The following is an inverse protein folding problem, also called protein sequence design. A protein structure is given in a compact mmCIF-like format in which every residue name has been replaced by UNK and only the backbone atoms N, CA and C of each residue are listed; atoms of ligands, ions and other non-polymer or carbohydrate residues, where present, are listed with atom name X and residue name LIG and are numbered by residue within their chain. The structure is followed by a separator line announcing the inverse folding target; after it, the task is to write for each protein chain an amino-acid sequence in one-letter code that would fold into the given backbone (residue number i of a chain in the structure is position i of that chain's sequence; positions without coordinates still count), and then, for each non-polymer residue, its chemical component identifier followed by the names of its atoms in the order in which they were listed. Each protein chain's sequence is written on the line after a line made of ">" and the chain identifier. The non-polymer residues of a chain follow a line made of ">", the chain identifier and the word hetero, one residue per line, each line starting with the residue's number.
data_IF_519967023677
#
_entry.id   IF_519967023677
#
_cell.length_a   1.000
_cell.length_b   1.000
_cell.length_c   1.000
_cell.angle_alpha   90.00
_cell.angle_beta   90.00
_cell.angle_gamma   90.00
#
_symmetry.space_group_name_H-M   'P 1'
#
loop_
_entity.id
_entity.type
_entity.pdbx_description
1 polymer ?
#
# COMPACT_ATOMS: atom_id res chain seq x y z
N UNK A 1 26.74 18.98 12.68
CA UNK A 1 26.00 19.07 11.26
C UNK A 1 26.02 17.40 10.72
N UNK A 2 25.66 16.11 10.75
CA UNK A 2 24.85 15.48 9.68
C UNK A 2 24.13 14.30 10.53
N UNK A 3 23.22 14.61 9.80
CA UNK A 3 21.82 14.34 10.43
C UNK A 3 21.84 12.94 9.92
N UNK A 4 21.98 11.93 10.87
CA UNK A 4 21.45 10.89 11.42
C UNK A 4 20.17 10.37 10.54
N UNK A 5 20.52 10.59 9.41
CA UNK A 5 18.57 9.66 8.59
C UNK A 5 18.74 8.53 8.53
N UNK A 6 18.43 7.89 9.97
CA UNK A 6 17.83 6.23 10.39
C UNK A 6 16.69 6.25 9.51
N UNK A 7 17.11 5.55 8.09
CA UNK A 7 15.90 4.51 7.43
C UNK A 7 15.18 3.51 7.76
N UNK A 8 14.97 4.40 8.71
CA UNK A 8 13.88 3.05 9.85
C UNK A 8 12.42 3.69 9.59
N UNK A 9 12.26 5.21 9.50
CA UNK A 9 10.76 5.87 9.45
C UNK A 9 10.01 5.37 8.25
N UNK A 10 8.61 5.15 8.58
CA UNK A 10 7.58 5.20 7.89
C UNK A 10 7.29 6.02 6.82
N UNK A 11 8.78 7.05 6.34
CA UNK A 11 8.68 7.41 5.10
C UNK A 11 8.88 6.71 3.79
N UNK A 12 9.87 5.57 3.96
CA UNK A 12 9.83 4.70 2.48
C UNK A 12 9.19 3.93 2.38
N UNK A 13 8.23 3.61 3.31
CA UNK A 13 6.95 2.89 3.19
C UNK A 13 5.91 3.73 2.17
N UNK A 14 5.84 4.85 2.38
CA UNK A 14 4.85 6.40 2.38
C UNK A 14 5.86 6.44 0.36
N UNK A 15 6.98 6.34 0.38
CA UNK A 15 7.30 6.28 -0.88
C UNK A 15 7.35 4.85 -1.77
N UNK A 16 6.96 3.80 -1.63
CA UNK A 16 6.01 2.60 -2.50
C UNK A 16 5.03 2.77 -2.03
N UNK A 17 4.01 3.11 -1.60
CA UNK A 17 2.90 3.32 -1.07
C UNK A 17 2.05 4.42 -1.57
N UNK A 18 2.42 4.41 -3.48
CA UNK A 18 1.38 5.45 -4.08
C UNK A 18 -0.17 5.54 -3.45
N UNK A 19 -1.09 6.44 -2.81
CA UNK A 19 -2.32 6.81 -2.80
C UNK A 19 -2.67 7.35 -3.79
N UNK A 20 -4.33 7.05 -4.62
CA UNK A 20 -4.64 7.06 -5.36
C UNK A 20 -6.24 7.10 -4.90
N UNK A 21 -6.76 8.31 -5.08
CA UNK A 21 -8.96 8.00 -5.21
C UNK A 21 -9.39 7.07 -5.84
N UNK A 22 -10.05 6.22 -4.85
CA UNK A 22 -11.14 5.11 -5.47
C UNK A 22 -11.73 6.00 -6.41
N UNK A 23 -12.45 5.55 -7.50
CA UNK A 23 -13.79 6.20 -8.07
C UNK A 23 -14.72 4.29 -8.46
N UNK A 24 -16.15 5.08 -8.67
CA UNK A 24 -16.86 4.17 -8.56
C UNK A 24 -16.77 3.06 -10.32
N UNK A 25 -15.87 3.74 -11.26
CA UNK A 25 -15.57 2.40 -12.27
C UNK A 25 -14.60 1.44 -11.90
N UNK A 26 -14.43 1.61 -10.66
CA UNK A 26 -13.49 0.49 -10.51
C UNK A 26 -13.92 -0.83 -9.47
N UNK A 27 -15.47 -0.89 -10.10
CA UNK A 27 -16.24 -1.78 -9.10
C UNK A 27 -16.00 -2.68 -8.68
N UNK A 28 -15.53 -3.52 -7.43
CA UNK A 28 -15.41 -4.70 -7.03
C UNK A 28 -14.14 -5.22 -6.52
N UNK A 29 -13.50 -4.41 -6.38
CA UNK A 29 -11.73 -4.16 -5.43
C UNK A 29 -12.10 -4.18 -3.89
N UNK A 30 -11.52 -5.50 -3.19
CA UNK A 30 -11.68 -5.54 -2.14
C UNK A 30 -10.34 -5.44 -1.93
N UNK A 31 -10.05 -4.70 -0.43
CA UNK A 31 -8.31 -5.17 0.39
C UNK A 31 -8.41 -6.14 0.98
N UNK A 32 -7.43 -6.49 0.13
CA UNK A 32 -7.12 -8.53 0.79
C UNK A 32 -6.22 -8.61 2.21
N UNK A 33 -6.13 -6.98 2.51
CA UNK A 33 -5.61 -7.17 4.12
C UNK A 33 -6.62 -6.98 5.33
N UNK A 34 -7.80 -5.76 5.13
CA UNK A 34 -8.89 -6.15 5.85
C UNK A 34 -10.03 -6.58 5.59
N UNK A 35 -10.16 -7.22 4.51
CA UNK A 35 -11.42 -7.82 3.42
C UNK A 35 -12.41 -7.01 3.52
N UNK A 36 -12.22 -5.78 3.78
CA UNK A 36 -13.43 -4.44 3.35
C UNK A 36 -12.94 -3.86 1.87
N UNK A 37 -14.47 -3.85 1.17
CA UNK A 37 -15.06 -3.09 -0.14
C UNK A 37 -14.61 -1.86 0.11
N UNK A 38 -13.80 -1.07 -0.93
CA UNK A 38 -13.33 0.06 -0.88
C UNK A 38 -14.08 0.91 -1.57
N UNK A 39 -14.79 2.44 -1.00
CA UNK A 39 -16.10 3.07 -1.08
C UNK A 39 -15.07 4.08 -2.48
N UNK A 40 -16.35 4.81 -3.44
CA UNK A 40 -15.59 6.00 -3.73
C UNK A 40 -15.29 7.03 -3.23
N UNK A 41 -14.28 7.62 -3.57
CA UNK A 41 -13.47 8.71 -2.40
C UNK A 41 -12.54 8.43 -1.34
N UNK A 42 -12.82 7.31 -0.93
CA UNK A 42 -11.66 6.44 -0.18
C UNK A 42 -10.01 6.47 -1.03
N UNK A 43 -9.06 6.19 -0.56
CA UNK A 43 -7.58 6.21 -0.79
C UNK A 43 -7.44 4.71 -1.01
N UNK A 44 -7.23 4.40 -2.47
CA UNK A 44 -6.86 2.83 -2.50
C UNK A 44 -4.83 2.48 -3.04
N UNK A 45 -4.34 2.35 -2.68
CA UNK A 45 -3.02 2.23 -3.08
C UNK A 45 -2.31 0.68 -4.09
N UNK A 46 -2.48 0.94 -5.25
CA UNK A 46 -1.90 -0.11 -6.11
C UNK A 46 -0.69 -0.36 -6.23
N UNK A 47 -0.10 -2.15 -6.24
CA UNK A 47 1.39 -2.29 -5.96
C UNK A 47 1.63 -2.46 -7.61
N UNK A 48 2.62 -2.16 -7.16
CA UNK A 48 3.23 -2.91 -8.87
C UNK A 48 2.86 -4.38 -9.56
N UNK A 49 2.72 -4.83 -8.33
CA UNK A 49 1.74 -5.84 -8.51
C UNK A 49 0.36 -6.15 -9.73
N UNK A 50 -0.03 -4.77 -9.40
CA UNK A 50 -1.41 -4.47 -10.45
C UNK A 50 -2.47 -4.72 -9.16
N UNK A 51 -2.01 -5.37 -7.84
CA UNK A 51 -3.05 -5.32 -6.76
C UNK A 51 -3.07 -3.88 -6.05
N UNK A 52 -4.80 -4.07 -5.37
CA UNK A 52 -4.86 -3.08 -4.89
C UNK A 52 -5.55 -3.10 -3.43
N UNK A 53 -5.07 -2.31 -2.39
CA UNK A 53 -4.67 -2.16 -0.94
C UNK A 53 -5.00 -0.82 -0.20
N UNK A 54 -5.86 -0.73 0.38
CA UNK A 54 -6.01 0.66 1.35
C UNK A 54 -4.88 0.68 1.70
N UNK A 55 -3.69 2.48 1.56
CA UNK A 55 -2.50 2.60 2.05
C UNK A 55 -2.20 2.83 3.78
N UNK A 56 -3.18 2.35 4.25
CA UNK A 56 -3.36 2.22 6.09
C UNK A 56 -2.54 0.73 5.98
N UNK A 57 -3.57 -0.05 5.38
CA UNK A 57 -3.17 -1.79 5.67
C UNK A 57 -1.89 -2.04 5.22
N UNK A 58 -1.92 -1.51 3.63
CA UNK A 58 -0.67 -2.04 3.37
C UNK A 58 0.38 -1.47 4.11
N UNK A 59 0.57 0.04 4.15
CA UNK A 59 1.90 0.65 5.57
C UNK A 59 2.01 -0.59 6.56
N UNK A 60 0.83 -0.25 7.26
CA UNK A 60 0.89 -1.26 7.90
C UNK A 60 1.63 -2.85 7.89
N UNK A 61 1.12 -3.76 6.75
CA UNK A 61 1.89 -4.72 6.57
C UNK A 61 3.21 -4.44 5.67
N UNK A 62 3.76 -3.51 5.11
CA UNK A 62 5.26 -2.96 4.70
C UNK A 62 6.22 -3.10 5.93
N UNK A 63 5.67 -2.49 7.07
CA UNK A 63 6.28 -1.76 8.20
C UNK A 63 7.22 -3.92 8.46
N UNK A 64 5.89 -4.42 8.66
CA UNK A 64 6.51 -6.06 8.86
C UNK A 64 6.81 -6.99 7.61
N UNK A 65 6.14 -7.36 6.29
CA UNK A 65 7.15 -7.93 5.42
C UNK A 65 6.72 -6.87 4.08
N UNK A 66 7.62 -6.40 3.41
CA UNK A 66 7.58 -6.19 2.29
C UNK A 66 7.25 -6.77 0.85
N UNK A 67 6.48 -7.60 0.87
CA UNK A 67 5.62 -8.89 -0.18
C UNK A 67 4.66 -8.34 0.03
N UNK A 68 3.58 -8.10 -1.31
CA UNK A 68 2.15 -8.68 -1.50
C UNK A 68 1.56 -9.88 -0.85
N UNK A 69 0.16 -9.80 -0.36
CA UNK A 69 -0.02 -10.79 0.21
C UNK A 69 -0.74 -11.51 -0.74
N UNK A 70 -1.54 -11.35 -1.90
CA UNK A 70 -1.93 -11.64 -3.13
C UNK A 70 -1.33 -12.75 -3.68
N UNK A 71 0.50 -11.70 -4.51
CA UNK A 71 0.84 -12.59 -5.58
C UNK A 71 2.19 -12.73 -4.64
N UNK A 72 2.60 -12.78 -3.39
CA UNK A 72 4.11 -12.69 -2.69
C UNK A 72 5.30 -11.85 -3.66
N UNK A 73 4.63 -10.50 -4.35
CA UNK A 73 6.03 -9.79 -5.43
C UNK A 73 6.18 -8.92 -4.31
N UNK A 74 7.72 -9.01 -4.06
CA UNK A 74 8.14 -7.83 -3.22
C UNK A 74 7.93 -6.46 -3.85
N UNK A 75 7.96 -5.51 -3.35
CA UNK A 75 7.86 -3.95 -3.49
C UNK A 75 9.35 -3.04 -3.48
N UNK A 76 10.05 -4.12 -3.26
CA UNK A 76 11.61 -4.28 -3.29
C UNK A 76 11.59 -4.82 -4.61
N UNK A 77 12.47 -4.39 -5.90
CA UNK A 77 13.23 -4.87 -6.89
C UNK A 77 14.20 -4.77 -6.42
#
# INVERSE_FOLDING_TARGET
>A
MTERFEPTSLEWVERCVKTQKFTANDQGEVCAICTHEFEEGEDASTLKCKHQFHPHCVKEWFKKKAICPVCRASARY
#
